data_IF_397350416820
#
_entry.id   IF_397350416820
#
_cell.length_a   1.000
_cell.length_b   1.000
_cell.length_c   1.000
_cell.angle_alpha   90.00
_cell.angle_beta   90.00
_cell.angle_gamma   90.00
#
_symmetry.space_group_name_H-M   'P 1'
#
loop_
_entity.id
_entity.type
_entity.pdbx_description
1 polymer ?
#
# COMPACT_ATOMS: atom_id res chain seq x y z
N UNK A 1 -1.27 -93.68 11.92
CA UNK A 1 -3.06 -92.63 12.19
C UNK A 1 -3.02 -91.70 11.21
N UNK A 2 -3.30 -91.36 10.02
CA UNK A 2 -3.52 -90.45 9.26
C UNK A 2 -5.00 -89.95 9.35
N UNK A 3 -5.21 -88.58 9.74
CA UNK A 3 -5.86 -87.70 9.89
C UNK A 3 -6.46 -87.29 8.50
N UNK A 4 -7.77 -87.89 7.91
CA UNK A 4 -8.21 -87.55 6.83
C UNK A 4 -8.64 -85.48 6.60
N UNK A 5 -8.17 -85.23 5.47
CA UNK A 5 -8.39 -83.38 5.53
C UNK A 5 -9.77 -83.55 4.66
N UNK A 6 -10.82 -82.38 5.60
CA UNK A 6 -12.29 -82.05 5.06
C UNK A 6 -11.96 -81.41 4.20
N UNK A 7 -12.94 -81.31 2.99
CA UNK A 7 -13.36 -80.43 2.48
C UNK A 7 -13.29 -78.58 1.57
N UNK A 8 -12.29 -79.33 0.45
CA UNK A 8 -12.24 -78.33 -0.60
C UNK A 8 -13.46 -77.30 -0.60
N UNK A 9 -13.75 -76.10 -0.37
CA UNK A 9 -14.24 -75.14 -1.06
C UNK A 9 -15.49 -74.93 -1.85
N UNK A 10 -16.70 -73.97 -0.65
CA UNK A 10 -17.84 -73.58 -1.47
C UNK A 10 -17.44 -72.51 -2.08
N UNK A 11 -17.86 -71.87 -3.41
CA UNK A 11 -17.23 -71.13 -3.48
C UNK A 11 -18.52 -69.94 -3.52
N UNK A 12 -17.26 -69.14 -2.32
CA UNK A 12 -18.39 -68.26 -1.56
C UNK A 12 -19.30 -67.25 -2.94
N UNK A 13 -20.47 -67.05 -3.09
CA UNK A 13 -21.54 -66.34 -4.49
C UNK A 13 -21.16 -64.91 -3.16
N UNK A 14 -19.96 -64.44 -4.58
CA UNK A 14 -20.21 -62.99 -4.13
C UNK A 14 -21.71 -62.00 -4.28
N UNK A 15 -21.65 -61.65 -3.25
CA UNK A 15 -22.95 -60.83 -2.44
C UNK A 15 -23.03 -59.77 -3.67
N UNK A 16 -23.88 -59.06 -4.35
CA UNK A 16 -23.59 -58.01 -5.41
C UNK A 16 -23.26 -56.99 -4.29
N UNK A 17 -22.02 -55.93 -4.30
CA UNK A 17 -21.50 -54.78 -3.77
C UNK A 17 -22.91 -53.57 -4.42
N UNK A 18 -23.28 -53.47 -3.04
CA UNK A 18 -24.09 -51.93 -3.11
C UNK A 18 -23.08 -51.04 -2.92
N UNK A 19 -23.59 -50.04 -4.04
CA UNK A 19 -22.44 -48.73 -3.93
C UNK A 19 -22.98 -48.11 -3.12
N UNK A 20 -21.39 -48.45 -2.17
CA UNK A 20 -21.00 -47.28 -0.67
C UNK A 20 -21.67 -45.19 -1.32
N UNK A 21 -22.60 -45.36 -0.80
CA UNK A 21 -23.46 -43.94 -0.80
C UNK A 21 -22.67 -43.60 0.50
N UNK A 22 -21.85 -42.41 0.65
CA UNK A 22 -21.66 -41.73 2.24
C UNK A 22 -22.41 -41.49 2.73
N UNK A 23 -22.62 -41.33 4.17
CA UNK A 23 -23.63 -40.38 4.96
C UNK A 23 -23.47 -39.28 4.67
N UNK A 24 -24.70 -38.59 3.95
CA UNK A 24 -24.55 -36.99 3.86
C UNK A 24 -24.97 -37.08 5.16
N UNK A 25 -23.69 -35.83 5.98
CA UNK A 25 -23.84 -35.35 7.41
C UNK A 25 -25.55 -34.43 7.06
N UNK A 26 -26.30 -34.52 8.18
CA UNK A 26 -27.34 -32.88 8.32
C UNK A 26 -26.60 -32.07 8.03
N UNK A 27 -26.88 -31.25 6.54
CA UNK A 27 -26.31 -30.06 6.56
C UNK A 27 -26.72 -29.15 7.80
N UNK A 28 -25.61 -28.82 8.51
CA UNK A 28 -26.15 -27.88 9.83
C UNK A 28 -26.73 -26.44 9.40
N UNK A 29 -28.15 -26.34 9.53
CA UNK A 29 -29.03 -25.55 8.96
C UNK A 29 -28.08 -24.15 9.82
N UNK A 30 -27.26 -23.41 9.00
CA UNK A 30 -26.47 -22.32 9.90
C UNK A 30 -27.46 -21.12 10.04
N UNK A 31 -28.17 -21.25 11.39
CA UNK A 31 -28.95 -19.87 11.98
C UNK A 31 -28.74 -18.86 11.74
N UNK A 32 -29.31 -18.03 10.84
CA UNK A 32 -28.98 -16.75 9.82
C UNK A 32 -28.64 -15.89 11.27
N UNK A 33 -27.48 -15.46 11.22
CA UNK A 33 -26.67 -14.38 12.32
C UNK A 33 -27.49 -12.75 12.09
N UNK A 34 -27.86 -12.33 13.31
CA UNK A 34 -28.69 -11.24 13.76
C UNK A 34 -28.03 -10.07 12.97
N UNK A 35 -28.88 -8.91 12.41
CA UNK A 35 -28.48 -7.74 11.79
C UNK A 35 -27.98 -6.88 12.98
N UNK A 36 -26.68 -6.63 12.39
CA UNK A 36 -26.07 -5.60 13.43
C UNK A 36 -26.21 -4.83 13.68
N UNK A 37 -26.28 -4.07 15.23
CA UNK A 37 -26.92 -2.77 15.92
C UNK A 37 -26.26 -1.37 15.08
N UNK A 38 -27.24 -0.23 15.26
CA UNK A 38 -26.41 0.41 14.59
C UNK A 38 -25.63 1.11 15.32
N UNK A 39 -25.47 1.14 16.89
CA UNK A 39 -24.14 1.77 17.22
C UNK A 39 -23.17 0.68 16.78
N UNK A 40 -22.95 -0.68 16.86
CA UNK A 40 -22.00 -1.30 16.12
C UNK A 40 -21.31 -0.95 14.88
N UNK A 41 -22.30 -0.48 14.03
CA UNK A 41 -22.24 -0.17 12.64
C UNK A 41 -21.42 0.97 12.92
N UNK A 42 -21.86 2.25 13.74
CA UNK A 42 -20.98 3.70 13.32
C UNK A 42 -19.55 3.50 14.44
N UNK A 43 -19.90 2.58 15.53
CA UNK A 43 -18.26 2.41 16.15
C UNK A 43 -17.07 1.33 14.95
N UNK A 44 -17.37 0.79 14.35
CA UNK A 44 -16.97 0.23 13.04
C UNK A 44 -16.31 1.25 12.27
N UNK A 45 -16.91 2.60 11.74
CA UNK A 45 -17.24 3.00 11.10
C UNK A 45 -15.97 4.22 11.43
N UNK A 46 -16.53 4.73 12.80
CA UNK A 46 -15.33 5.40 13.37
C UNK A 46 -13.84 4.61 13.61
N UNK A 47 -13.99 3.43 14.08
CA UNK A 47 -12.53 3.15 14.34
C UNK A 47 -11.92 3.06 12.51
N UNK A 48 -12.27 2.73 11.71
CA UNK A 48 -12.25 2.85 10.59
C UNK A 48 -11.76 4.13 9.88
N UNK A 49 -12.49 5.23 10.05
CA UNK A 49 -12.17 6.46 9.97
C UNK A 49 -10.81 6.79 10.67
N UNK A 50 -10.77 7.02 12.23
CA UNK A 50 -9.78 7.42 13.65
C UNK A 50 -9.08 6.44 12.91
N UNK A 51 -8.75 5.82 13.56
CA UNK A 51 -7.76 4.58 13.82
C UNK A 51 -7.37 4.03 12.20
N UNK A 52 -7.80 3.82 11.27
CA UNK A 52 -7.21 3.50 10.29
C UNK A 52 -6.75 4.97 9.59
N UNK A 53 -7.64 6.09 9.68
CA UNK A 53 -7.03 7.32 8.96
C UNK A 53 -5.23 7.66 10.13
N UNK A 54 -5.42 7.18 11.20
CA UNK A 54 -4.09 7.72 11.62
C UNK A 54 -3.22 6.54 10.98
N UNK A 55 -3.41 5.55 10.84
CA UNK A 55 -2.96 4.18 10.35
C UNK A 55 -2.19 4.79 9.06
N UNK A 56 -3.00 4.99 7.98
CA UNK A 56 -2.32 5.48 6.62
C UNK A 56 -2.13 6.75 6.52
N UNK A 57 -1.88 7.89 8.04
CA UNK A 57 -0.85 9.28 7.93
C UNK A 57 0.25 8.25 8.39
N UNK A 58 0.40 7.83 9.44
CA UNK A 58 1.71 7.03 9.57
C UNK A 58 2.75 6.49 8.50
N UNK A 59 2.21 5.63 7.41
CA UNK A 59 2.11 5.05 6.26
C UNK A 59 2.70 5.69 5.93
N UNK A 60 2.01 7.10 5.36
CA UNK A 60 2.19 8.35 4.39
C UNK A 60 3.68 8.50 4.67
N UNK A 61 3.48 9.46 6.05
CA UNK A 61 4.81 10.02 6.55
C UNK A 61 6.07 8.97 6.54
N UNK A 62 6.31 7.48 6.21
CA UNK A 62 7.12 6.76 6.34
C UNK A 62 7.44 6.76 4.73
N UNK A 63 6.26 6.68 3.52
CA UNK A 63 6.69 6.40 2.14
C UNK A 63 7.53 7.99 1.90
N UNK A 64 6.85 9.24 2.47
CA UNK A 64 7.41 10.44 2.01
C UNK A 64 8.87 10.65 2.35
N UNK A 65 9.00 9.75 3.37
CA UNK A 65 10.34 9.53 3.97
C UNK A 65 11.31 9.01 3.17
N UNK A 66 10.79 7.59 2.76
CA UNK A 66 11.24 6.99 2.22
C UNK A 66 11.42 7.65 0.60
N UNK A 67 10.70 8.13 0.19
CA UNK A 67 10.67 8.63 -1.41
C UNK A 67 11.88 9.63 -1.71
N UNK A 68 11.72 10.95 -0.55
CA UNK A 68 12.94 11.74 -0.18
C UNK A 68 13.82 11.27 -0.09
N UNK A 69 14.40 10.26 0.57
CA UNK A 69 15.90 9.23 0.34
C UNK A 69 16.20 8.81 -0.77
N UNK A 70 15.42 8.40 -1.52
CA UNK A 70 15.29 7.64 -2.87
C UNK A 70 15.59 9.17 -4.15
N UNK A 71 15.28 10.23 -3.96
CA UNK A 71 14.91 11.49 -4.99
C UNK A 71 16.35 11.44 -5.50
N UNK A 72 17.24 11.64 -4.30
CA UNK A 72 19.13 12.45 -5.11
C UNK A 72 19.64 11.00 -5.70
N UNK A 73 19.04 9.74 -5.04
CA UNK A 73 19.45 8.49 -6.12
C UNK A 73 19.15 8.39 -7.71
N UNK A 74 17.51 9.14 -7.27
CA UNK A 74 17.22 8.94 -8.74
C UNK A 74 17.55 10.11 -9.71
N UNK A 75 17.34 11.60 -9.06
CA UNK A 75 17.90 12.34 -10.14
C UNK A 75 19.61 11.72 -10.33
N UNK A 76 20.46 11.62 -9.62
CA UNK A 76 21.88 11.49 -10.10
C UNK A 76 21.56 10.33 -11.18
N UNK A 77 20.78 8.95 -11.11
CA UNK A 77 20.67 7.67 -11.88
C UNK A 77 20.38 8.66 -13.33
N UNK A 78 19.40 9.68 -13.51
CA UNK A 78 19.18 9.91 -14.79
C UNK A 78 19.84 11.41 -15.30
N UNK A 79 20.60 11.82 -14.42
CA UNK A 79 21.80 13.03 -14.85
C UNK A 79 23.23 11.73 -15.55
N UNK A 80 23.22 10.98 -14.74
CA UNK A 80 24.34 9.64 -15.40
C UNK A 80 23.72 9.01 -16.71
N UNK A 81 22.86 9.11 -16.55
CA UNK A 81 22.56 8.02 -18.12
C UNK A 81 22.19 8.59 -19.17
N UNK A 82 21.92 10.46 -19.04
CA UNK A 82 22.59 11.16 -19.92
C UNK A 82 23.68 11.89 -20.21
N UNK A 83 24.49 11.92 -19.23
CA UNK A 83 25.90 12.69 -19.79
C UNK A 83 26.88 10.52 -20.17
N UNK A 84 26.09 9.45 -19.76
CA UNK A 84 26.76 8.47 -19.97
C UNK A 84 26.50 8.52 -21.62
N UNK A 85 25.17 8.87 -22.63
CA UNK A 85 24.60 8.46 -23.77
C UNK A 85 25.43 9.26 -24.58
N UNK A 86 25.69 10.56 -24.03
CA UNK A 86 26.34 11.69 -24.80
C UNK A 86 27.85 12.00 -24.58
N UNK A 87 28.43 11.02 -23.95
CA UNK A 87 30.18 10.92 -23.70
C UNK A 87 31.08 9.73 -23.89
N UNK A 88 31.23 9.53 -24.96
CA UNK A 88 32.23 8.20 -25.59
C UNK A 88 33.33 7.90 -24.48
N UNK A 89 33.48 8.53 -23.66
CA UNK A 89 34.04 8.50 -22.44
C UNK A 89 34.44 8.62 -21.19
N UNK A 90 32.91 8.92 -20.74
CA UNK A 90 32.65 9.61 -19.86
C UNK A 90 32.96 8.82 -18.36
N UNK A 91 33.86 9.84 -17.30
CA UNK A 91 34.14 9.46 -15.97
C UNK A 91 32.73 8.69 -14.85
N UNK A 92 33.21 7.80 -14.32
CA UNK A 92 31.81 7.55 -13.07
C UNK A 92 32.00 8.56 -12.58
N UNK A 93 30.74 9.02 -12.61
CA UNK A 93 30.12 10.48 -11.71
C UNK A 93 29.35 10.11 -11.04
N UNK A 94 29.99 8.35 -10.29
CA UNK A 94 29.31 8.15 -9.03
C UNK A 94 30.30 8.54 -7.58
N UNK A 95 31.61 8.57 -8.46
CA UNK A 95 32.66 9.09 -7.45
C UNK A 95 32.20 10.84 -6.82
N UNK A 96 31.46 11.25 -7.47
CA UNK A 96 31.18 12.59 -6.62
C UNK A 96 29.98 12.56 -6.02
N UNK A 97 28.63 11.99 -6.69
CA UNK A 97 27.52 12.15 -6.35
C UNK A 97 27.11 11.28 -4.36
N UNK A 98 28.48 10.01 -4.39
CA UNK A 98 28.54 9.38 -3.18
C UNK A 98 28.96 10.48 -1.57
N UNK A 99 29.84 11.31 -2.11
CA UNK A 99 30.43 11.93 -1.03
C UNK A 99 29.54 13.08 -0.80
N UNK A 100 28.54 13.47 -1.43
CA UNK A 100 27.58 15.14 -1.21
C UNK A 100 26.21 13.93 -0.74
N UNK A 101 26.36 12.81 -0.87
CA UNK A 101 25.00 12.09 -0.36
C UNK A 101 25.13 11.89 0.84
N UNK A 102 26.75 11.02 1.19
CA UNK A 102 27.05 10.97 2.89
C UNK A 102 27.00 12.13 3.28
N UNK A 103 27.48 13.17 2.68
CA UNK A 103 27.63 14.32 3.51
C UNK A 103 26.13 15.15 3.62
N UNK A 104 25.11 15.30 2.88
CA UNK A 104 23.50 15.25 3.02
C UNK A 104 22.79 14.44 4.36
N UNK A 105 23.36 13.36 4.20
CA UNK A 105 22.75 12.04 5.24
C UNK A 105 23.19 12.53 6.78
N UNK A 106 24.53 13.00 6.85
CA UNK A 106 25.12 13.40 8.18
C UNK A 106 24.93 14.56 8.67
N UNK A 107 23.48 15.18 7.64
CA UNK A 107 23.20 16.56 8.05
C UNK A 107 21.44 16.58 8.90
N UNK A 108 21.68 17.60 9.65
CA UNK A 108 20.17 17.54 10.63
C UNK A 108 18.93 17.11 9.66
N UNK A 109 18.75 17.62 8.22
CA UNK A 109 17.76 17.00 7.69
C UNK A 109 17.70 15.98 7.47
N UNK A 110 18.95 15.27 6.59
CA UNK A 110 19.10 13.79 6.40
C UNK A 110 18.72 13.03 7.68
N UNK A 111 19.25 13.49 9.12
CA UNK A 111 18.68 12.56 10.07
C UNK A 111 17.16 12.71 10.52
N UNK A 112 17.09 13.91 10.34
CA UNK A 112 15.28 14.28 10.13
C UNK A 112 14.65 13.39 9.34
N UNK A 113 14.78 12.82 8.14
CA UNK A 113 14.23 12.03 6.78
C UNK A 113 14.17 10.64 7.60
N UNK A 114 15.23 10.30 7.74
CA UNK A 114 15.92 8.88 8.29
C UNK A 114 15.12 8.83 9.74
N UNK A 115 15.03 9.71 10.52
CA UNK A 115 14.33 9.93 11.92
C UNK A 115 12.56 9.81 11.60
N UNK A 116 11.90 10.14 10.05
CA UNK A 116 10.68 10.12 9.80
C UNK A 116 9.97 8.62 9.58
N UNK A 117 11.12 7.79 9.37
CA UNK A 117 10.51 6.44 8.87
C UNK A 117 10.40 5.57 9.64
N UNK A 118 11.11 5.68 11.12
CA UNK A 118 10.64 4.20 12.28
C UNK A 118 9.38 5.45 12.78
N UNK A 119 9.51 6.86 12.75
CA UNK A 119 8.21 7.39 13.41
C UNK A 119 6.95 7.60 12.92
N UNK A 120 6.78 7.29 11.59
CA UNK A 120 5.77 7.02 10.54
C UNK A 120 5.08 5.68 10.85
N UNK A 121 6.05 4.23 10.92
CA UNK A 121 6.08 2.90 11.18
C UNK A 121 5.23 2.97 12.55
N UNK A 122 5.65 4.01 13.92
CA UNK A 122 4.98 3.87 15.33
C UNK A 122 4.15 4.51 15.15
N UNK A 123 3.45 5.32 14.31
CA UNK A 123 2.12 6.39 13.88
C UNK A 123 0.91 5.38 13.55
N UNK A 124 1.67 4.44 12.50
CA UNK A 124 0.76 3.55 11.79
C UNK A 124 0.34 2.41 12.84
N UNK A 125 1.16 1.68 13.57
CA UNK A 125 0.67 0.96 14.62
C UNK A 125 0.26 1.59 15.40
N UNK A 126 0.28 2.82 16.20
CA UNK A 126 -0.58 3.22 17.00
C UNK A 126 -2.11 3.21 16.42
N UNK A 127 -2.56 4.17 15.30
CA UNK A 127 -3.50 4.10 14.61
C UNK A 127 -4.29 2.89 14.48
N UNK A 128 -3.51 1.48 14.22
CA UNK A 128 -4.21 0.08 14.47
C UNK A 128 -4.89 -0.29 15.45
N UNK A 129 -3.80 0.17 16.61
CA UNK A 129 -3.58 -0.01 18.32
C UNK A 129 -5.45 0.61 18.31
N UNK A 130 -5.70 1.87 18.31
CA UNK A 130 -6.36 2.69 18.80
C UNK A 130 -7.53 2.29 17.78
N UNK A 131 -7.53 1.68 16.24
CA UNK A 131 -8.78 0.62 15.92
C UNK A 131 -9.64 -0.22 16.75
N UNK A 132 -8.08 -0.79 17.02
CA UNK A 132 -8.44 -2.33 18.09
C UNK A 132 -9.35 -2.43 19.25
N UNK A 133 -8.93 -0.80 19.51
CA UNK A 133 -9.74 -0.38 21.24
C UNK A 133 -11.03 0.29 21.07
N UNK A 134 -11.18 0.96 19.87
CA UNK A 134 -12.79 1.20 19.30
C UNK A 134 -13.11 0.17 19.17
N UNK A 135 -13.05 -0.57 18.77
CA UNK A 135 -13.73 -1.93 18.12
C UNK A 135 -13.73 -2.97 19.58
N UNK A 136 -13.49 -2.83 20.93
CA UNK A 136 -13.32 -3.73 21.72
C UNK A 136 -14.21 -3.01 22.47
N UNK A 137 -14.09 -1.72 22.57
CA UNK A 137 -15.38 -1.09 23.27
C UNK A 137 -16.96 -1.52 23.01
N UNK A 138 -17.02 -2.08 22.07
CA UNK A 138 -18.07 -2.33 21.38
C UNK A 138 -18.64 -3.53 21.42
N UNK A 139 -17.87 -4.48 21.84
CA UNK A 139 -17.94 -5.69 22.32
C UNK A 139 -18.18 -6.72 20.70
N UNK A 140 -17.25 -5.87 20.03
CA UNK A 140 -16.97 -6.56 18.48
C UNK A 140 -16.07 -8.08 19.14
N UNK A 141 -16.31 -8.92 18.31
CA UNK A 141 -15.87 -10.39 18.51
C UNK A 141 -15.06 -10.93 17.70
N UNK A 142 -13.49 -10.64 18.35
CA UNK A 142 -12.20 -10.62 17.92
C UNK A 142 -11.69 -9.22 17.07
N UNK A 143 -11.56 -8.06 17.79
CA UNK A 143 -11.39 -6.93 17.70
C UNK A 143 -10.23 -7.11 16.90
N UNK A 144 -9.16 -7.46 16.97
CA UNK A 144 -7.74 -7.43 16.05
C UNK A 144 -7.64 -7.79 15.02
N UNK A 145 -8.68 -8.92 14.99
CA UNK A 145 -8.90 -9.80 13.29
C UNK A 145 -9.43 -8.95 12.63
N UNK A 146 -10.06 -8.23 12.90
CA UNK A 146 -11.33 -7.07 12.47
C UNK A 146 -10.53 -6.12 11.77
N UNK A 147 -9.46 -5.70 12.88
CA UNK A 147 -8.65 -4.56 12.53
C UNK A 147 -7.83 -4.87 10.83
N UNK A 148 -7.08 -5.61 11.32
CA UNK A 148 -6.17 -6.83 10.61
C UNK A 148 -6.64 -6.74 9.27
N UNK A 149 -7.72 -7.57 9.00
CA UNK A 149 -8.18 -7.93 8.10
C UNK A 149 -9.16 -6.82 7.15
N UNK A 150 -9.31 -5.62 8.27
CA UNK A 150 -10.10 -4.06 7.68
C UNK A 150 -9.18 -3.78 6.82
N UNK A 151 -7.80 -3.27 7.23
CA UNK A 151 -6.40 -3.06 7.04
C UNK A 151 -6.17 -2.93 5.82
N UNK A 152 -5.87 -4.57 5.61
CA UNK A 152 -5.70 -5.43 4.59
C UNK A 152 -6.70 -5.30 3.45
N UNK A 153 -7.56 -5.18 3.80
CA UNK A 153 -8.76 -4.91 2.41
C UNK A 153 -8.38 -3.72 2.11
N UNK A 154 -8.59 -3.19 2.74
CA UNK A 154 -8.29 -1.31 2.47
C UNK A 154 -7.35 -0.99 1.76
N UNK A 155 -6.16 -1.92 1.90
CA UNK A 155 -4.54 -1.65 1.13
C UNK A 155 -4.72 -2.48 -0.06
N UNK A 156 -5.26 -3.32 0.07
CA UNK A 156 -5.83 -4.32 -0.93
C UNK A 156 -6.79 -3.16 -2.27
N UNK A 157 -7.73 -3.27 -1.81
CA UNK A 157 -8.44 -1.76 -2.70
C UNK A 157 -7.59 -0.53 -2.78
N UNK A 158 -6.72 -0.07 -2.03
CA UNK A 158 -5.88 1.12 -3.19
C UNK A 158 -5.01 0.89 -3.85
N UNK A 159 -4.55 -0.51 -3.44
CA UNK A 159 -3.43 -0.89 -4.56
C UNK A 159 -4.23 -0.92 -6.26
N UNK A 160 -5.16 -1.43 -6.01
CA UNK A 160 -6.65 -1.91 -7.36
C UNK A 160 -7.13 -0.51 -7.57
N UNK A 161 -6.91 0.37 -6.92
CA UNK A 161 -7.81 1.46 -7.37
C UNK A 161 -6.17 2.77 -8.32
N UNK A 162 -5.36 2.50 -7.15
CA UNK A 162 -4.34 3.07 -7.85
C UNK A 162 -3.85 2.42 -9.06
N UNK A 163 -3.77 1.18 -9.45
CA UNK A 163 -3.46 0.85 -10.90
C UNK A 163 -4.80 0.75 -11.89
N UNK A 164 -5.82 1.49 -11.51
CA UNK A 164 -6.95 1.57 -12.56
C UNK A 164 -6.95 2.60 -12.58
N UNK A 165 -6.35 3.76 -11.92
CA UNK A 165 -6.15 4.55 -12.32
C UNK A 165 -4.52 5.27 -13.52
N UNK A 166 -4.24 4.46 -13.71
CA UNK A 166 -2.78 4.24 -13.90
C UNK A 166 -2.45 4.06 -15.02
N UNK A 167 -3.26 3.99 -16.05
CA UNK A 167 -2.49 3.43 -17.47
C UNK A 167 -0.79 4.27 -17.63
N UNK A 168 -1.06 5.60 -16.82
CA UNK A 168 0.81 6.17 -16.59
C UNK A 168 1.13 5.10 -15.53
N UNK A 169 1.43 3.81 -15.05
CA UNK A 169 2.33 3.53 -14.32
C UNK A 169 3.32 4.33 -13.69
N UNK A 170 2.76 5.16 -12.62
CA UNK A 170 3.04 6.29 -11.96
C UNK A 170 2.65 6.53 -11.22
N UNK A 171 3.09 6.51 -9.82
CA UNK A 171 3.37 5.75 -8.94
C UNK A 171 2.15 5.63 -7.79
N UNK A 172 1.57 4.70 -7.06
CA UNK A 172 0.89 4.71 -6.12
C UNK A 172 2.37 4.55 -4.74
N UNK A 173 3.62 5.37 -5.12
CA UNK A 173 4.72 4.86 -4.94
C UNK A 173 5.70 6.63 -5.41
N UNK A 174 4.94 7.64 -5.01
CA UNK A 174 5.44 9.23 -5.67
C UNK A 174 5.21 10.10 -7.09
N UNK A 175 3.91 9.92 -7.39
CA UNK A 175 4.02 10.80 -8.43
C UNK A 175 3.99 11.51 -8.17
N UNK A 176 5.14 12.58 -9.07
CA UNK A 176 5.45 13.39 -9.67
C UNK A 176 4.29 14.37 -9.56
N UNK A 177 3.91 15.18 -9.32
CA UNK A 177 2.51 15.98 -9.94
C UNK A 177 2.70 16.43 -11.62
N UNK A 178 4.03 15.68 -12.11
CA UNK A 178 3.92 16.64 -13.56
C UNK A 178 3.36 15.00 -14.68
N UNK A 179 2.88 13.95 -14.39
CA UNK A 179 3.08 13.05 -15.76
C UNK A 179 1.80 12.77 -15.33
N UNK A 180 0.56 12.86 -15.69
CA UNK A 180 -0.56 11.91 -16.34
C UNK A 180 -1.74 12.38 -15.90
N UNK A 181 -2.53 13.46 -16.42
CA UNK A 181 -3.91 13.28 -16.58
C UNK A 181 -4.54 13.20 -17.49
N UNK A 182 -5.37 12.41 -17.92
CA UNK A 182 -5.57 11.66 -19.38
C UNK A 182 -5.90 12.78 -19.92
N UNK A 183 -6.60 14.13 -19.72
CA UNK A 183 -6.84 14.81 -20.25
C UNK A 183 -6.78 16.27 -19.88
N UNK A 184 -5.42 16.34 -19.07
CA UNK A 184 -4.81 17.76 -19.34
C UNK A 184 -3.82 17.80 -20.70
N UNK A 185 -3.99 18.73 -21.86
CA UNK A 185 -3.10 18.52 -22.79
C UNK A 185 -2.41 19.81 -21.97
N UNK A 186 -1.08 19.04 -21.74
CA UNK A 186 0.29 19.60 -20.93
C UNK A 186 0.78 20.56 -22.13
N UNK A 187 0.75 21.79 -22.73
CA UNK A 187 1.12 22.60 -23.55
C UNK A 187 2.48 22.98 -22.93
N UNK A 188 3.39 22.76 -23.29
CA UNK A 188 4.88 22.50 -22.67
C UNK A 188 5.07 24.29 -22.96
N UNK A 189 4.50 24.92 -24.00
CA UNK A 189 4.67 26.13 -24.13
C UNK A 189 3.86 27.24 -22.92
N UNK A 190 2.77 26.59 -21.84
CA UNK A 190 2.09 27.37 -20.73
C UNK A 190 2.63 26.87 -19.40
N UNK A 191 3.50 26.44 -19.53
CA UNK A 191 4.63 26.19 -18.15
C UNK A 191 6.16 26.68 -17.92
N UNK A 192 6.35 27.65 -19.02
CA UNK A 192 6.95 28.60 -19.15
C UNK A 192 7.14 29.38 -18.17
N UNK A 193 7.93 28.86 -16.72
CA UNK A 193 7.98 29.36 -15.33
C UNK A 193 9.25 30.68 -15.83
N UNK A 194 9.00 31.53 -16.64
CA UNK A 194 10.43 32.70 -16.38
C UNK A 194 11.76 32.99 -17.26
N UNK A 195 11.60 31.59 -18.06
CA UNK A 195 12.74 31.30 -18.89
C UNK A 195 12.69 32.44 -20.44
N UNK A 196 12.61 34.16 -19.60
CA UNK A 196 12.54 34.91 -20.77
C UNK A 196 14.07 35.23 -21.57
N UNK A 197 13.60 34.46 -23.04
CA UNK A 197 14.45 34.08 -23.64
C UNK A 197 14.84 33.32 -24.91
N UNK A 198 14.08 31.80 -24.85
CA UNK A 198 14.14 30.92 -25.36
C UNK A 198 12.93 31.15 -26.51
N UNK A 199 13.78 31.66 -27.61
CA UNK A 199 12.70 31.46 -29.11
C UNK A 199 13.63 31.00 -30.07
N UNK A 200 13.88 29.83 -29.49
CA UNK A 200 14.83 28.97 -30.46
C UNK A 200 14.03 27.69 -31.45
N UNK A 201 13.96 27.44 -32.94
CA UNK A 201 13.99 26.55 -33.31
C UNK A 201 14.14 24.88 -32.96
N UNK A 202 13.48 24.30 -32.74
CA UNK A 202 14.12 22.60 -31.99
C UNK A 202 15.21 22.26 -32.53
N UNK A 203 15.63 22.66 -33.88
CA UNK A 203 17.12 22.24 -34.00
C UNK A 203 18.23 22.96 -33.87
N UNK A 204 17.64 24.05 -32.88
CA UNK A 204 19.00 25.09 -32.08
C UNK A 204 19.14 24.79 -30.61
N UNK A 205 19.22 23.37 -30.24
CA UNK A 205 19.34 22.73 -29.02
C UNK A 205 20.88 22.45 -28.88
N UNK A 206 21.27 23.68 -29.12
CA UNK A 206 23.22 23.68 -28.05
C UNK A 206 23.03 22.81 -26.68
N UNK A 207 23.38 21.81 -26.44
CA UNK A 207 23.74 21.25 -25.55
C UNK A 207 25.07 21.89 -24.39
N UNK A 208 25.92 22.77 -25.19
CA UNK A 208 26.90 23.61 -24.29
C UNK A 208 25.95 24.99 -23.91
N UNK A 209 24.53 25.16 -24.38
CA UNK A 209 24.36 26.10 -23.57
C UNK A 209 23.58 26.18 -22.37
N UNK A 210 23.54 24.95 -21.69
CA UNK A 210 23.20 24.43 -20.52
C UNK A 210 24.36 24.75 -19.13
N UNK A 211 23.87 25.54 -18.50
CA UNK A 211 24.73 26.38 -17.63
C UNK A 211 25.54 25.29 -16.32
N UNK A 212 26.88 24.52 -16.62
CA UNK A 212 27.15 23.14 -15.09
C UNK A 212 26.48 23.54 -14.34
N UNK A 213 26.95 25.19 -13.69
CA UNK A 213 26.30 25.16 -12.42
C UNK A 213 24.45 25.26 -12.41
N UNK A 214 23.59 25.34 -13.10
CA UNK A 214 22.76 24.67 -12.82
C UNK A 214 22.46 23.22 -13.02
N UNK A 215 22.97 22.56 -13.51
CA UNK A 215 23.28 20.90 -13.35
C UNK A 215 23.77 20.08 -11.89
N UNK A 216 24.94 21.13 -11.68
CA UNK A 216 25.13 20.63 -10.13
C UNK A 216 23.85 21.23 -8.67
N UNK A 217 23.76 22.40 -9.43
CA UNK A 217 22.37 23.02 -8.38
C UNK A 217 20.86 21.79 -8.43
N UNK A 218 21.08 20.93 -9.46
CA UNK A 218 19.72 20.69 -9.41
C UNK A 218 20.38 19.05 -8.79
N UNK A 219 21.46 18.34 -8.95
CA UNK A 219 22.16 17.85 -8.07
C UNK A 219 22.16 17.78 -6.60
N UNK A 220 22.01 18.85 -5.83
CA UNK A 220 21.97 19.18 -4.76
C UNK A 220 21.13 18.73 -3.87
N UNK A 221 21.40 17.40 -3.21
CA UNK A 221 20.33 16.94 -2.44
C UNK A 221 19.46 17.72 -1.73
N UNK A 222 20.22 18.81 -0.69
CA UNK A 222 19.85 19.70 -0.25
C UNK A 222 18.56 20.52 -0.62
N UNK A 223 18.91 21.30 -1.95
CA UNK A 223 18.13 21.76 -2.60
C UNK A 223 16.72 20.84 -3.41
N UNK A 224 17.03 19.66 -4.03
CA UNK A 224 16.23 18.97 -4.14
C UNK A 224 15.05 18.59 -3.05
N UNK A 225 15.47 18.43 -1.71
CA UNK A 225 14.49 18.02 -0.87
C UNK A 225 13.96 19.63 -0.20
N UNK A 226 14.47 20.63 -0.55
CA UNK A 226 14.06 21.73 0.12
C UNK A 226 12.69 21.93 -1.10
N UNK A 227 13.06 22.13 -2.46
CA UNK A 227 11.91 22.48 -3.23
C UNK A 227 10.67 21.52 -3.56
N UNK A 228 11.60 19.85 -3.73
CA UNK A 228 10.33 19.21 -3.82
C UNK A 228 9.74 18.66 -2.13
N UNK A 229 10.23 18.60 -1.31
CA UNK A 229 9.55 18.42 -0.07
C UNK A 229 8.11 18.92 0.54
N UNK A 230 7.68 20.26 0.21
CA UNK A 230 6.68 20.65 0.42
C UNK A 230 5.47 20.06 -0.43
N UNK A 231 6.00 19.89 -1.99
CA UNK A 231 4.90 19.09 -2.80
C UNK A 231 4.55 17.38 -2.86
N UNK A 232 5.86 16.99 -2.06
CA UNK A 232 5.52 15.44 -1.64
C UNK A 232 4.77 15.87 -0.38
N UNK A 233 5.09 16.60 0.63
CA UNK A 233 4.67 16.36 1.69
C UNK A 233 3.16 16.47 1.37
N UNK A 234 2.40 17.99 0.16
CA UNK A 234 0.79 18.24 0.32
C UNK A 234 0.18 16.97 -0.69
N UNK A 235 0.90 16.55 -1.79
CA UNK A 235 0.83 15.23 -2.57
C UNK A 235 0.19 14.58 -1.65
N UNK A 236 0.95 13.95 -0.72
CA UNK A 236 0.80 12.89 -0.11
C UNK A 236 -0.28 12.83 0.88
N UNK A 237 -0.46 14.51 1.70
CA UNK A 237 -1.52 14.31 2.26
C UNK A 237 -3.04 14.74 1.64
N UNK A 238 -3.16 14.55 0.45
CA UNK A 238 -4.33 15.11 -0.31
C UNK A 238 -4.61 13.19 -0.91
N UNK A 239 -3.53 12.51 -1.22
CA UNK A 239 -3.93 11.23 -1.26
C UNK A 239 -4.40 10.35 -0.10
N UNK A 240 -4.58 10.83 0.85
CA UNK A 240 -4.74 9.83 2.05
C UNK A 240 -6.13 9.90 1.98
N UNK A 241 -6.70 10.47 1.45
CA UNK A 241 -8.87 11.02 1.50
C UNK A 241 -8.81 9.77 0.61
N UNK A 242 -8.64 9.64 -0.17
CA UNK A 242 -8.98 7.72 -0.73
C UNK A 242 -8.61 6.73 -0.01
N UNK A 243 -7.96 6.16 0.54
CA UNK A 243 -7.68 5.06 1.37
C UNK A 243 -8.43 5.48 3.43
N UNK A 244 -8.50 6.27 3.83
CA UNK A 244 -9.46 6.81 4.78
C UNK A 244 -10.96 6.29 4.51
N UNK A 245 -11.34 6.84 3.27
CA UNK A 245 -12.74 6.34 2.78
C UNK A 245 -12.75 5.27 2.79
N UNK A 246 -11.88 4.23 2.17
CA UNK A 246 -11.53 2.58 1.83
C UNK A 246 -11.31 1.87 3.23
N UNK A 247 -11.01 2.39 4.14
CA UNK A 247 -11.07 1.90 5.94
C UNK A 247 -12.16 2.25 6.61
N UNK A 248 -12.94 3.30 6.45
CA UNK A 248 -14.16 3.54 6.92
C UNK A 248 -15.00 2.27 6.38
N UNK A 249 -15.17 2.04 5.17
CA UNK A 249 -15.56 0.51 4.41
C UNK A 249 -15.16 -0.38 4.72
N UNK A 250 -14.04 -0.94 4.50
CA UNK A 250 -13.68 -2.02 5.15
C UNK A 250 -13.87 -2.73 6.63
N UNK A 251 -13.64 -1.49 7.38
CA UNK A 251 -13.94 -1.87 8.84
C UNK A 251 -15.47 -2.04 9.21
N UNK A 252 -16.48 -1.38 8.58
CA UNK A 252 -17.98 -1.59 8.57
C UNK A 252 -18.14 -2.98 8.14
N UNK A 253 -17.54 -3.20 6.91
CA UNK A 253 -17.59 -4.21 6.11
C UNK A 253 -17.07 -6.05 6.94
N UNK A 254 -16.01 -6.07 7.81
CA UNK A 254 -15.23 -6.97 8.51
C UNK A 254 -16.06 -7.09 9.67
N UNK A 255 -16.81 -5.95 10.43
CA UNK A 255 -17.72 -5.79 11.98
C UNK A 255 -18.96 -6.75 11.22
N UNK A 256 -19.12 -6.60 9.82
CA UNK A 256 -20.72 -7.21 9.98
C UNK A 256 -20.55 -8.64 9.33
N UNK A 257 -19.13 -9.12 8.84
CA UNK A 257 -18.31 -10.60 8.39
C UNK A 257 -18.09 -11.42 9.37
N UNK A 258 -17.53 -10.64 10.41
CA UNK A 258 -16.99 -11.12 11.55
C UNK A 258 -18.26 -11.32 12.86
N UNK A 259 -19.40 -10.93 12.24
CA UNK A 259 -20.33 -11.09 13.74
C UNK A 259 -20.34 -12.43 14.33
N UNK A 260 -20.59 -12.40 15.51
CA UNK A 260 -21.15 -13.85 16.02
C UNK A 260 -22.20 -14.43 15.94
N UNK A 261 -22.26 -16.25 15.52
CA UNK A 261 -23.34 -16.67 15.36
C UNK A 261 -24.28 -16.34 16.53
N UNK A 262 -25.92 -16.25 15.96
CA UNK A 262 -26.64 -16.18 17.26
C UNK A 262 -26.15 -17.35 18.27
N UNK A 263 -26.58 -16.94 19.30
CA UNK A 263 -26.30 -18.44 20.61
C UNK A 263 -27.25 -19.04 20.38
N UNK A 264 -27.32 -20.32 20.29
CA UNK A 264 -28.49 -21.57 19.98
C UNK A 264 -28.93 -20.92 21.63
N UNK A 265 -30.60 -20.59 21.18
CA UNK A 265 -31.47 -20.14 22.02
C UNK A 265 -31.54 -22.04 22.98
N UNK A 266 -30.92 -22.01 24.17
CA UNK A 266 -30.36 -22.96 25.27
C UNK A 266 -32.10 -22.71 25.93
N UNK A 267 -33.14 -23.92 24.93
CA UNK A 267 -34.52 -24.62 25.45
C UNK A 267 -34.32 -24.40 26.65
N UNK A 268 -34.96 -22.85 26.83
CA UNK A 268 -35.48 -22.81 28.54
C UNK A 268 -36.12 -24.00 29.05
N UNK A 269 -36.72 -25.29 28.71
CA UNK A 269 -37.70 -25.96 29.43
C UNK A 269 -37.31 -27.47 29.35
N UNK A 270 -36.05 -27.36 30.04
CA UNK A 270 -35.74 -28.34 30.56
C UNK A 270 -35.47 -28.74 32.05
#
# INVERSE_FOLDING_TARGET
MTVPNPAQGQPMQQAPAQPYVPPVAPTQTTTPRPPLSKADAHRARLAGGIGGGIAWLGLGISQAAILLLALPFIVSAVIFGIGFALSDGGPSATGGVWPQLTDWLGSAAGIAVIAAIPLGVVVWLVGLWISARILRRGGVHRPVGVTWAGFGIAAAANILLGSLGSITIGPAFGGLPFAGGPNLDFDPSDTYWGAQGWSGDPGDFDPGAIDPGLLERIADPGQLVALAGPWVALGSLVSLIVPIILSIFAWWWMAHALRAPARPEVDATA
#
